data_IF_052367306983
#
_entry.id   IF_052367306983
#
_cell.length_a   1.000
_cell.length_b   1.000
_cell.length_c   1.000
_cell.angle_alpha   90.00
_cell.angle_beta   90.00
_cell.angle_gamma   90.00
#
_symmetry.space_group_name_H-M   'P 1'
#
loop_
_entity.id
_entity.type
_entity.pdbx_description
1 polymer ?
#
# COMPACT_ATOMS: atom_id res chain seq x y z
N UNK A 1 -13.95 -0.21 16.78
CA UNK A 1 -12.92 -0.71 16.39
C UNK A 1 -12.97 -0.26 15.24
N UNK A 2 -11.92 0.77 14.80
CA UNK A 2 -11.44 1.22 13.21
C UNK A 2 -11.43 0.17 12.17
N UNK A 3 -12.29 0.23 11.84
CA UNK A 3 -12.14 -0.55 10.05
C UNK A 3 -11.93 0.35 9.08
N UNK A 4 -10.90 -0.41 8.77
CA UNK A 4 -10.11 1.25 7.82
C UNK A 4 -9.86 -0.38 6.43
N UNK A 5 -10.43 0.06 5.23
CA UNK A 5 -9.80 -0.50 3.83
C UNK A 5 -8.51 0.49 3.31
N UNK A 6 -7.58 -0.38 3.00
CA UNK A 6 -6.39 0.24 2.31
C UNK A 6 -6.85 0.00 0.95
N UNK A 7 -6.20 1.16 0.19
CA UNK A 7 -6.00 1.26 -1.56
C UNK A 7 -4.93 0.86 -2.10
N UNK A 8 -5.16 0.72 -3.26
CA UNK A 8 -4.08 0.46 -4.36
C UNK A 8 -2.53 1.31 -4.11
N UNK A 9 -2.88 2.72 -3.79
CA UNK A 9 -1.69 3.62 -3.41
C UNK A 9 -0.89 3.46 -2.63
N UNK A 10 -1.67 3.18 -0.90
CA UNK A 10 -1.73 2.70 0.06
C UNK A 10 -0.36 1.62 0.07
N UNK A 11 -0.75 0.02 -0.72
CA UNK A 11 -0.26 -0.61 -1.09
C UNK A 11 1.07 -0.65 -1.71
N UNK A 12 1.42 0.45 -2.51
CA UNK A 12 2.21 0.48 -3.39
C UNK A 12 3.19 1.26 -2.37
N UNK A 13 3.18 2.43 -2.22
CA UNK A 13 3.95 3.20 -1.04
C UNK A 13 4.42 2.19 -0.10
N UNK A 14 4.39 1.17 0.40
CA UNK A 14 4.61 0.19 1.56
C UNK A 14 5.67 -0.71 1.04
N UNK A 15 4.86 -1.13 -0.56
CA UNK A 15 5.98 -2.11 -1.30
C UNK A 15 7.17 -1.86 -1.92
N UNK A 16 6.89 -0.49 -2.59
CA UNK A 16 7.86 0.58 -3.43
C UNK A 16 8.77 1.23 -2.83
N UNK A 17 9.94 0.68 -2.46
CA UNK A 17 10.65 2.02 -1.65
C UNK A 17 11.46 3.25 -2.54
N UNK A 18 11.02 3.24 -3.66
CA UNK A 18 11.19 4.51 -4.66
C UNK A 18 10.18 5.19 -5.15
N UNK A 19 9.16 4.21 -4.43
CA UNK A 19 7.70 5.61 -5.01
C UNK A 19 7.93 6.92 -3.62
N UNK A 20 7.06 7.96 -4.27
CA UNK A 20 7.64 9.01 -3.61
C UNK A 20 6.52 9.07 -2.16
N UNK A 21 5.65 8.39 -2.34
CA UNK A 21 4.54 8.42 -1.07
C UNK A 21 4.95 7.26 0.17
N UNK A 22 6.40 6.68 -0.57
CA UNK A 22 6.58 5.62 1.01
C UNK A 22 7.12 5.69 2.09
N UNK A 23 7.43 7.13 2.44
CA UNK A 23 7.53 7.88 3.61
C UNK A 23 6.71 7.65 4.38
N UNK A 24 5.42 8.51 3.71
CA UNK A 24 4.17 8.62 4.62
C UNK A 24 3.31 7.15 4.53
N UNK A 25 3.83 6.40 3.18
CA UNK A 25 2.81 4.50 3.58
C UNK A 25 3.39 4.13 4.77
N UNK A 26 4.59 4.18 4.81
CA UNK A 26 5.07 3.45 6.28
C UNK A 26 4.91 4.25 7.40
N UNK A 27 4.91 5.62 7.66
CA UNK A 27 4.33 5.83 8.79
C UNK A 27 2.73 6.01 8.61
N UNK A 28 1.72 5.67 7.94
CA UNK A 28 0.37 5.44 8.05
C UNK A 28 0.38 3.76 8.69
N UNK A 29 1.45 3.18 7.82
CA UNK A 29 1.26 1.88 8.34
C UNK A 29 1.63 1.50 10.03
N UNK A 30 2.93 2.43 10.47
CA UNK A 30 2.67 2.55 11.66
C UNK A 30 1.91 3.08 12.91
N UNK A 31 1.33 3.95 11.96
CA UNK A 31 -0.39 4.45 13.18
C UNK A 31 -1.25 3.64 13.01
N UNK A 32 -1.45 2.88 12.48
CA UNK A 32 -2.55 2.01 12.15
C UNK A 32 -2.30 0.65 13.26
N UNK A 33 -1.01 0.23 13.09
CA UNK A 33 -0.51 -0.91 14.24
C UNK A 33 -0.63 -0.04 15.25
N UNK A 34 0.19 1.01 16.32
CA UNK A 34 -0.25 1.79 16.84
C UNK A 34 -1.88 1.67 17.75
N UNK A 35 -2.50 2.11 16.71
CA UNK A 35 -4.23 2.10 17.40
C UNK A 35 -4.91 0.64 16.79
N UNK A 36 -3.87 -0.54 16.70
CA UNK A 36 -4.95 -1.60 16.74
C UNK A 36 -6.25 -1.36 15.29
N UNK A 37 -5.75 -1.12 14.59
CA UNK A 37 -6.75 -0.81 13.36
C UNK A 37 -6.96 -2.02 12.91
N UNK A 38 -8.20 -2.44 12.59
CA UNK A 38 -8.63 -3.82 12.01
C UNK A 38 -8.40 -2.85 10.34
N UNK A 39 -7.57 -3.91 10.03
CA UNK A 39 -7.04 -3.98 8.13
C UNK A 39 -7.50 -4.50 7.07
N UNK A 40 -8.25 -3.85 6.39
CA UNK A 40 -8.82 -5.13 4.97
C UNK A 40 -8.10 -4.53 3.98
N UNK A 41 -7.26 -5.68 3.20
CA UNK A 41 -7.00 -5.39 1.73
C UNK A 41 -8.16 -6.13 0.96
N UNK A 42 -8.47 -5.63 0.13
CA UNK A 42 -9.20 -6.38 -0.96
C UNK A 42 -8.68 -6.86 -2.68
N UNK A 43 -9.23 -7.95 -2.96
CA UNK A 43 -9.30 -8.83 -3.98
C UNK A 43 -8.63 -7.21 -5.11
N UNK A 44 -9.56 -6.95 -5.16
CA UNK A 44 -9.39 -5.82 -6.38
C UNK A 44 -8.29 -4.67 -6.09
N UNK A 45 -7.68 -4.58 -5.19
CA UNK A 45 -6.38 -3.99 -4.55
C UNK A 45 -5.45 -4.41 -4.84
N UNK A 46 -5.51 -6.33 -4.26
CA UNK A 46 -4.25 -6.94 -4.41
C UNK A 46 -4.03 -7.14 -6.18
N UNK A 47 -4.88 -7.26 -7.06
CA UNK A 47 -4.77 -7.25 -8.37
C UNK A 47 -4.33 -6.22 -8.62
N UNK A 48 -4.77 -5.41 -8.66
CA UNK A 48 -4.42 -3.81 -9.16
C UNK A 48 -2.68 -3.45 -8.72
N UNK A 49 -2.34 -3.85 -7.41
CA UNK A 49 -1.39 -3.20 -7.25
C UNK A 49 0.11 -4.31 -7.70
N UNK A 50 -0.61 -5.71 -8.04
CA UNK A 50 0.54 -6.74 -8.73
C UNK A 50 0.60 -5.80 -10.00
N UNK A 51 -0.51 -5.61 -10.75
CA UNK A 51 -0.25 -5.12 -12.25
C UNK A 51 0.57 -3.82 -12.58
N UNK A 52 0.07 -2.74 -11.08
CA UNK A 52 0.97 -1.64 -11.05
C UNK A 52 2.56 -1.47 -10.65
N UNK A 53 2.86 -2.90 -10.21
CA UNK A 53 4.04 -2.59 -9.70
C UNK A 53 5.04 -3.94 -10.90
N UNK A 54 4.19 -4.65 -11.48
CA UNK A 54 4.93 -5.28 -12.85
C UNK A 54 5.20 -4.23 -14.02
N UNK A 55 4.26 -3.44 -14.03
CA UNK A 55 4.29 -2.12 -15.16
C UNK A 55 5.54 -1.18 -14.55
N UNK A 56 5.47 -1.21 -13.27
CA UNK A 56 6.42 0.04 -12.76
C UNK A 56 8.03 -0.69 -12.97
N UNK A 57 8.27 -2.03 -12.57
CA UNK A 57 9.24 -2.84 -12.70
C UNK A 57 9.75 -2.76 -14.18
N UNK A 58 8.82 -2.87 -15.53
CA UNK A 58 8.66 -3.03 -16.35
C UNK A 58 9.19 -1.47 -17.43
N UNK A 59 8.91 -0.62 -17.24
CA UNK A 59 8.98 0.88 -17.44
C UNK A 59 10.32 1.37 -17.24
N UNK A 60 11.27 0.89 -15.49
CA UNK A 60 12.52 0.89 -14.96
C UNK A 60 13.40 0.58 -16.10
N UNK A 61 13.00 -0.42 -16.70
CA UNK A 61 14.18 -1.39 -18.09
C UNK A 61 14.16 -0.42 -19.31
#
# INVERSE_FOLDING_TARGET
MIQIGIDTSVLIGILDSKDTWHPQAMALKGALKTHRANVAVFDCVLAEAISTMARRIHEQR
#
